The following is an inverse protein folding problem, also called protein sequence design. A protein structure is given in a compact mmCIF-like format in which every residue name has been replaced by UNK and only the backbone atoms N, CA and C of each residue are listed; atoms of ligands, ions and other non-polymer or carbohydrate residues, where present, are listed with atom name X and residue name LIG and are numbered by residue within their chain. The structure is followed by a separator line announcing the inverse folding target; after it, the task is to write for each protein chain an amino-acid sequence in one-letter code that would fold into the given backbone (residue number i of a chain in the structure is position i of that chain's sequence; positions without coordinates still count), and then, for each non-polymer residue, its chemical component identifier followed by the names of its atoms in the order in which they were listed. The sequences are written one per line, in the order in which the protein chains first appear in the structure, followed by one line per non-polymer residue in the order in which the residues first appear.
data_IF_819952740002
#
_entry.id   IF_819952740002
#
_cell.length_a   1.000
_cell.length_b   1.000
_cell.length_c   1.000
_cell.angle_alpha   90.00
_cell.angle_beta   90.00
_cell.angle_gamma   90.00
#
_symmetry.space_group_name_H-M   'P 1'
#
loop_
_entity.id
_entity.type
_entity.pdbx_description
1 polymer ?
#
# COMPACT_ATOMS: atom_id res chain seq x y z
N UNK A 1 -23.75 -6.63 -24.40
CA UNK A 1 -22.68 -7.23 -25.03
C UNK A 1 -21.89 -7.43 -24.17
N UNK A 2 -21.37 -9.00 -23.70
CA UNK A 2 -20.44 -9.18 -22.84
C UNK A 2 -18.91 -8.47 -22.98
N UNK A 3 -18.61 -7.53 -22.79
CA UNK A 3 -17.50 -6.90 -22.56
C UNK A 3 -16.75 -6.56 -21.76
N UNK A 4 -15.20 -6.79 -21.61
CA UNK A 4 -14.47 -6.33 -20.08
C UNK A 4 -14.76 -4.92 -19.68
N UNK A 5 -14.95 -4.17 -18.86
CA UNK A 5 -15.03 -2.81 -17.91
C UNK A 5 -13.77 -2.39 -17.65
N UNK A 6 -13.87 -1.16 -17.79
CA UNK A 6 -12.56 -0.61 -16.70
C UNK A 6 -13.23 1.15 -16.43
N UNK A 7 -12.56 1.13 -14.57
CA UNK A 7 -12.81 2.40 -14.35
C UNK A 7 -11.98 2.80 -14.06
N UNK A 8 -11.04 4.43 -14.55
CA UNK A 8 -10.38 5.45 -14.02
C UNK A 8 -10.64 6.13 -12.85
N UNK A 9 -10.39 6.21 -11.71
CA UNK A 9 -9.98 6.93 -10.37
C UNK A 9 -8.38 8.11 -11.04
N UNK A 10 -9.15 8.90 -10.89
CA UNK A 10 -7.93 10.37 -11.11
C UNK A 10 -8.08 11.13 -10.22
N UNK A 11 -7.30 11.72 -9.43
CA UNK A 11 -7.44 12.77 -8.89
C UNK A 11 -5.73 13.28 -7.89
N UNK A 12 -5.98 14.63 -7.05
CA UNK A 12 -4.94 15.07 -6.90
C UNK A 12 -4.53 13.83 -5.60
N UNK A 13 -3.39 14.25 -5.36
CA UNK A 13 -3.14 13.07 -3.45
C UNK A 13 -4.08 13.93 -2.55
N UNK A 14 -4.47 13.07 -1.88
CA UNK A 14 -5.53 13.31 -0.55
C UNK A 14 -6.80 13.23 -1.18
N UNK A 15 -7.41 13.40 -2.62
CA UNK A 15 -8.42 13.35 -3.27
C UNK A 15 -9.64 12.68 -3.00
N UNK A 16 -9.34 11.34 -2.06
CA UNK A 16 -10.03 9.88 -1.70
C UNK A 16 -10.08 8.77 -2.71
N UNK A 17 -8.93 9.26 -3.67
CA UNK A 17 -8.82 8.12 -4.70
C UNK A 17 -8.90 6.35 -3.84
N UNK A 18 -8.47 5.85 -3.18
CA UNK A 18 -7.93 4.58 -2.19
C UNK A 18 -9.28 4.67 -1.90
N UNK A 19 -10.39 5.82 -0.87
CA UNK A 19 -11.64 5.25 -0.82
C UNK A 19 -12.59 4.99 -1.67
N UNK A 20 -13.02 5.84 -2.39
CA UNK A 20 -13.74 5.42 -3.73
C UNK A 20 -13.79 3.92 -4.38
N UNK A 21 -11.77 3.37 -4.49
CA UNK A 21 -11.60 2.36 -4.89
C UNK A 21 -12.45 1.04 -4.06
N UNK A 22 -12.11 1.23 -2.86
CA UNK A 22 -12.66 0.55 -1.75
C UNK A 22 -14.56 0.56 -1.54
N UNK A 23 -15.32 1.52 -1.71
CA UNK A 23 -16.79 1.54 -1.52
C UNK A 23 -17.19 0.98 -3.09
N UNK A 24 -16.55 0.97 -4.19
CA UNK A 24 -16.78 0.30 -5.68
C UNK A 24 -16.44 -1.09 -5.20
N UNK A 25 -15.60 -1.43 -4.87
CA UNK A 25 -15.78 -3.37 -4.74
C UNK A 25 -16.02 -3.53 -4.04
N UNK A 26 -16.64 -3.01 -2.74
CA UNK A 26 -17.30 -3.63 -1.75
C UNK A 26 -19.01 -3.77 -2.61
N UNK A 27 -19.19 -2.63 -3.16
CA UNK A 27 -20.70 -2.69 -3.74
C UNK A 27 -20.49 -3.83 -4.96
N UNK A 28 -19.57 -3.88 -5.87
CA UNK A 28 -19.54 -5.07 -6.95
C UNK A 28 -19.65 -6.59 -6.21
N UNK A 29 -18.81 -6.61 -5.05
CA UNK A 29 -18.73 -7.63 -3.96
C UNK A 29 -20.36 -8.03 -3.80
N UNK A 30 -21.46 -7.16 -3.59
CA UNK A 30 -22.21 -7.58 -2.70
C UNK A 30 -23.36 -7.90 -4.18
N UNK A 31 -23.33 -6.67 -4.84
CA UNK A 31 -24.17 -6.82 -5.99
C UNK A 31 -23.94 -8.24 -6.82
N UNK A 32 -23.09 -8.49 -6.64
CA UNK A 32 -22.28 -10.20 -7.59
C UNK A 32 -23.29 -11.34 -6.99
N UNK A 33 -23.75 -10.96 -6.15
CA UNK A 33 -24.34 -12.33 -5.13
C UNK A 33 -23.61 -13.06 -4.16
N UNK A 34 -22.30 -13.01 -4.42
CA UNK A 34 -21.28 -13.75 -4.08
C UNK A 34 -21.33 -14.44 -2.55
N UNK A 35 -22.92 -14.09 -1.97
CA UNK A 35 -22.81 -15.04 -0.70
C UNK A 35 -22.21 -14.57 0.37
N UNK A 36 -21.89 -15.28 1.30
CA UNK A 36 -20.85 -15.52 2.74
C UNK A 36 -19.24 -15.06 1.89
N UNK A 37 -18.89 -14.62 0.51
CA UNK A 37 -17.89 -14.87 0.12
C UNK A 37 -17.39 -13.44 -0.24
N UNK A 38 -17.57 -12.44 0.58
CA UNK A 38 -16.95 -11.17 -0.06
C UNK A 38 -15.44 -11.03 0.57
N UNK A 39 -14.85 -12.29 0.50
CA UNK A 39 -13.45 -12.38 0.73
C UNK A 39 -12.72 -12.18 -0.43
N UNK A 40 -13.05 -12.26 -1.92
CA UNK A 40 -12.00 -11.23 -2.63
C UNK A 40 -11.79 -10.20 -2.53
N UNK A 41 -13.50 -9.55 -2.40
CA UNK A 41 -12.86 -7.76 -2.51
C UNK A 41 -12.56 -7.60 -1.08
N UNK A 42 -12.13 -8.17 0.30
CA UNK A 42 -11.63 -8.23 1.16
C UNK A 42 -9.99 -9.16 0.90
N UNK A 43 -9.87 -9.87 0.65
CA UNK A 43 -8.35 -10.15 0.22
C UNK A 43 -7.65 -8.79 -0.66
N UNK A 44 -8.04 -8.41 -1.65
CA UNK A 44 -7.70 -7.26 -2.04
C UNK A 44 -7.68 -5.81 -1.48
N UNK A 45 -8.43 -5.95 0.01
CA UNK A 45 -8.60 -4.62 0.94
C UNK A 45 -7.33 -4.84 1.62
N UNK A 46 -7.00 -5.91 2.02
CA UNK A 46 -6.41 -6.34 2.73
C UNK A 46 -4.69 -6.79 2.37
N UNK A 47 -4.61 -5.96 0.89
CA UNK A 47 -3.56 -5.85 0.59
C UNK A 47 -3.09 -4.59 0.75
N UNK A 48 -3.34 -3.76 1.08
CA UNK A 48 -3.61 -1.82 0.92
C UNK A 48 -1.91 -1.67 2.08
N UNK A 49 -2.43 -2.36 3.50
CA UNK A 49 -1.08 -2.27 3.98
C UNK A 49 0.15 -2.78 3.34
N UNK A 50 0.00 -3.41 2.87
CA UNK A 50 1.22 -3.88 2.34
C UNK A 50 1.59 -2.92 0.85
N UNK A 51 0.60 -2.70 0.19
CA UNK A 51 1.11 -2.04 -0.95
C UNK A 51 1.36 -0.68 -0.73
N UNK A 52 1.10 0.18 0.61
CA UNK A 52 1.26 1.25 1.08
C UNK A 52 2.61 0.87 1.60
N UNK A 53 2.94 0.12 2.78
CA UNK A 53 4.20 0.30 2.50
C UNK A 53 5.57 0.02 2.06
N UNK A 54 5.49 -0.41 0.92
CA UNK A 54 6.28 -0.88 -0.19
C UNK A 54 6.23 0.18 -1.16
N UNK A 55 5.18 1.25 -1.26
CA UNK A 55 5.15 1.58 -2.92
C UNK A 55 4.65 2.82 -2.36
N UNK A 56 4.23 3.58 -1.12
CA UNK A 56 4.15 4.60 -0.79
C UNK A 56 5.16 5.50 0.13
N UNK A 57 5.35 6.72 0.32
CA UNK A 57 6.50 7.18 1.13
C UNK A 57 6.10 8.60 1.30
N UNK A 58 6.98 10.06 2.00
CA UNK A 58 6.49 10.84 2.43
C UNK A 58 7.30 12.04 1.58
N UNK A 59 6.24 12.63 1.09
CA UNK A 59 6.88 13.61 0.41
C UNK A 59 6.19 15.23 0.71
N UNK A 60 7.26 15.75 -0.04
CA UNK A 60 6.99 17.53 0.68
C UNK A 60 5.43 18.32 0.44
N UNK A 61 4.33 17.33 0.00
CA UNK A 61 3.03 17.43 -0.14
C UNK A 61 1.98 16.58 0.54
N UNK A 62 2.50 15.11 0.65
CA UNK A 62 1.54 14.18 1.17
C UNK A 62 2.52 13.29 1.92
N UNK A 63 2.07 12.64 3.02
CA UNK A 63 2.36 12.23 4.13
C UNK A 63 2.48 10.60 3.55
N UNK A 64 1.83 10.45 3.07
CA UNK A 64 1.39 8.83 2.20
C UNK A 64 1.19 8.73 0.78
N UNK A 65 1.82 9.42 0.02
CA UNK A 65 2.33 9.53 -1.53
C UNK A 65 2.62 8.09 -2.37
N UNK A 66 1.37 7.61 -2.88
CA UNK A 66 1.74 6.83 -4.07
C UNK A 66 2.72 6.99 -5.25
N UNK A 67 3.71 5.95 -4.86
CA UNK A 67 4.98 6.31 -6.05
C UNK A 67 5.07 5.16 -7.10
N UNK A 68 3.91 4.82 -7.43
CA UNK A 68 3.17 3.38 -8.31
C UNK A 68 2.08 3.68 -9.15
N UNK A 69 1.86 3.29 -10.38
CA UNK A 69 0.56 3.36 -10.75
C UNK A 69 0.18 1.96 -10.20
N UNK A 70 -1.45 1.28 -9.53
CA UNK A 70 -1.90 0.61 -8.90
C UNK A 70 -3.25 0.03 -10.52
N UNK A 71 -3.61 -1.10 -10.85
CA UNK A 71 -4.54 -1.21 -11.87
C UNK A 71 -4.75 -2.76 -10.96
N UNK A 72 -6.10 -3.03 -10.76
CA UNK A 72 -7.02 -3.30 -10.04
C UNK A 72 -7.66 -4.69 -10.99
N UNK A 73 -7.43 -6.02 -11.58
CA UNK A 73 -8.06 -6.87 -12.56
C UNK A 73 -9.45 -7.19 -11.12
N UNK A 74 -10.91 -7.36 -11.55
CA UNK A 74 -11.69 -8.04 -10.85
C UNK A 74 -12.41 -9.42 -11.52
N UNK A 75 -11.92 -9.92 -11.81
CA UNK A 75 -12.89 -11.71 -12.50
C UNK A 75 -13.84 -11.93 -11.56
N UNK A 76 -14.81 -11.49 -13.07
CA UNK A 76 -15.81 -12.60 -13.14
C UNK A 76 -16.21 -13.97 -13.75
N UNK A 77 -17.08 -14.96 -13.00
CA UNK A 77 -17.41 -15.87 -13.69
C UNK A 77 -19.14 -15.37 -15.14
N UNK A 78 -19.06 -16.86 -15.38
CA UNK A 78 -20.22 -17.08 -16.52
C UNK A 78 -21.16 -16.37 -15.87
N UNK A 79 -21.80 -16.29 -14.47
CA UNK A 79 -23.33 -16.07 -14.04
C UNK A 79 -22.51 -15.00 -13.49
N UNK A 80 -21.59 -14.21 -13.46
CA UNK A 80 -21.53 -12.74 -12.83
C UNK A 80 -21.04 -12.58 -11.17
N UNK A 81 -20.55 -13.68 -11.13
CA UNK A 81 -20.14 -13.90 -9.35
C UNK A 81 -18.53 -13.13 -9.19
N UNK A 82 -18.09 -12.92 -8.33
CA UNK A 82 -16.35 -12.29 -8.00
C UNK A 82 -15.61 -13.72 -7.90
N UNK A 83 -15.28 -14.21 -9.44
CA UNK A 83 -13.83 -15.01 -8.85
C UNK A 83 -13.00 -15.08 -8.39
N UNK A 84 -12.30 -13.99 -8.76
CA UNK A 84 -11.19 -13.61 -8.17
C UNK A 84 -10.46 -12.31 -8.41
N UNK A 85 -9.11 -11.97 -8.50
CA UNK A 85 -8.95 -10.72 -8.52
C UNK A 85 -7.12 -10.56 -8.54
N UNK A 86 -6.24 -9.85 -10.03
CA UNK A 86 -5.11 -9.63 -9.96
C UNK A 86 -5.23 -8.07 -9.75
N UNK A 87 -3.40 -7.88 -8.99
CA UNK A 87 -3.48 -6.58 -8.91
C UNK A 87 -1.89 -6.26 -10.19
N UNK A 88 -1.98 -5.22 -10.76
CA UNK A 88 -0.90 -4.99 -11.67
C UNK A 88 -0.18 -3.97 -10.88
N UNK A 89 1.05 -3.89 -11.02
CA UNK A 89 2.14 -2.96 -10.23
C UNK A 89 2.88 -1.92 -11.52
N UNK A 90 2.53 -0.58 -11.29
CA UNK A 90 2.95 -0.31 -13.07
C UNK A 90 4.15 0.84 -12.47
N UNK A 91 5.39 1.30 -13.00
CA UNK A 91 6.18 2.34 -12.83
C UNK A 91 6.50 2.54 -11.50
N UNK A 92 6.78 2.03 -10.28
CA UNK A 92 7.67 2.21 -9.56
C UNK A 92 8.41 3.42 -9.66
N UNK A 93 9.18 4.21 -8.61
CA UNK A 93 9.68 5.62 -8.62
C UNK A 93 10.99 4.74 -8.05
N UNK A 94 11.81 4.25 -8.65
CA UNK A 94 12.90 3.44 -8.12
C UNK A 94 14.11 4.21 -7.55
N UNK A 95 14.59 6.10 -8.13
CA UNK A 95 14.98 6.44 -7.66
C UNK A 95 14.36 6.74 -6.07
N UNK A 96 13.70 6.54 -5.36
CA UNK A 96 13.18 6.98 -3.96
C UNK A 96 14.18 5.48 -3.53
N UNK A 97 14.63 4.76 -3.64
CA UNK A 97 15.27 3.95 -3.18
C UNK A 97 16.68 4.29 -2.61
N UNK A 98 17.78 5.43 -3.18
CA UNK A 98 18.47 5.80 -3.49
C UNK A 98 18.79 7.13 -3.44
N UNK A 99 17.79 7.69 -3.56
CA UNK A 99 18.12 9.35 -3.66
C UNK A 99 16.85 9.59 -2.80
N UNK A 100 16.63 10.98 -1.79
CA UNK A 100 15.48 11.90 -1.19
C UNK A 100 15.81 13.00 -1.45
N UNK A 101 15.11 13.85 -1.47
CA UNK A 101 15.13 15.28 -1.61
C UNK A 101 14.63 15.87 -0.26
N UNK A 102 15.34 16.94 0.11
CA UNK A 102 14.95 17.64 1.58
C UNK A 102 13.19 17.49 1.55
N UNK A 103 12.97 17.36 3.46
CA UNK A 103 11.94 17.05 4.00
C UNK A 103 11.22 15.72 3.56
N UNK A 104 11.44 15.01 2.24
CA UNK A 104 11.23 13.89 1.71
C UNK A 104 11.48 12.28 2.78
N UNK A 105 10.71 11.00 2.69
CA UNK A 105 11.29 10.26 3.25
C UNK A 105 11.07 8.94 1.89
N UNK A 106 12.27 7.66 2.27
CA UNK A 106 11.94 6.59 1.88
C UNK A 106 10.67 5.91 2.11
N UNK A 107 10.75 4.80 0.83
CA UNK A 107 9.45 4.30 1.50
C UNK A 107 9.27 3.68 2.42
N UNK A 108 8.39 3.54 3.13
CA UNK A 108 7.82 3.34 4.60
C UNK A 108 8.15 1.88 5.33
N UNK A 109 8.02 1.43 4.45
CA UNK A 109 8.98 -0.70 4.76
C UNK A 109 10.14 0.01 5.83
N UNK A 110 10.84 0.75 5.42
CA UNK A 110 12.00 0.66 5.69
C UNK A 110 11.91 1.35 7.59
N UNK A 111 11.26 2.51 7.78
CA UNK A 111 11.13 3.10 8.92
C UNK A 111 10.47 1.91 9.45
N UNK A 112 9.05 1.27 9.19
CA UNK A 112 8.61 0.70 9.58
C UNK A 112 9.33 -0.75 10.31
N UNK A 113 10.65 -1.29 9.55
CA UNK A 113 11.44 -2.13 9.99
C UNK A 113 12.35 -1.58 10.79
N UNK A 114 12.86 -0.57 10.62
CA UNK A 114 13.87 -0.13 11.77
C UNK A 114 13.39 0.38 13.18
N UNK A 115 12.37 0.71 12.97
CA UNK A 115 11.13 1.61 14.04
C UNK A 115 10.67 0.53 14.72
N UNK A 116 9.64 -0.55 13.87
CA UNK A 116 8.74 -1.67 14.35
C UNK A 116 9.42 -2.62 14.67
N UNK A 117 10.13 -3.44 13.94
CA UNK A 117 11.04 -5.15 14.01
C UNK A 117 10.96 -5.31 15.61
N UNK A 118 10.77 -6.36 16.37
CA UNK A 118 10.99 -7.19 17.41
C UNK A 118 12.16 -7.69 17.27
N UNK A 119 13.00 -8.00 16.38
CA UNK A 119 14.62 -8.99 16.05
C UNK A 119 15.45 -7.90 15.89
N UNK A 120 15.26 -6.19 15.96
CA UNK A 120 16.15 -5.65 15.55
C UNK A 120 17.74 -5.62 15.33
N UNK A 121 18.69 -6.33 16.00
CA UNK A 121 19.77 -6.49 16.66
C UNK A 121 20.10 -7.63 15.48
N UNK A 122 18.99 -8.91 15.68
CA UNK A 122 19.16 -9.83 14.71
C UNK A 122 19.47 -8.77 13.22
N UNK A 123 18.64 -7.89 12.76
CA UNK A 123 18.29 -7.72 11.61
C UNK A 123 19.33 -6.42 11.16
N UNK A 124 20.10 -6.44 12.19
CA UNK A 124 21.08 -4.85 12.73
C UNK A 124 20.72 -3.49 11.84
N UNK A 125 19.51 -2.99 12.35
CA UNK A 125 18.92 -2.36 11.53
C UNK A 125 18.39 -1.28 13.56
N UNK A 126 19.07 -1.76 14.84
CA UNK A 126 18.66 -1.25 16.01
C UNK A 126 19.48 -0.28 16.60
N UNK A 127 19.98 0.22 15.38
CA UNK A 127 20.91 1.76 15.27
C UNK A 127 19.93 2.91 15.04
N UNK A 128 18.74 2.73 14.46
CA UNK A 128 18.01 3.52 14.43
C UNK A 128 18.57 4.13 12.44
N UNK A 129 17.14 4.82 11.86
CA UNK A 129 17.20 5.33 10.68
C UNK A 129 18.61 6.12 10.24
N UNK A 130 19.08 7.11 11.08
CA UNK A 130 19.86 7.44 11.14
C UNK A 130 21.32 7.25 9.93
N UNK A 131 21.06 6.21 10.74
CA UNK A 131 23.03 5.25 10.58
C UNK A 131 22.48 4.68 9.03
N UNK A 132 22.13 4.71 8.16
CA UNK A 132 21.83 3.99 6.59
C UNK A 132 21.91 5.79 5.68
N UNK A 133 22.74 5.15 5.05
CA UNK A 133 22.72 6.57 4.08
C UNK A 133 21.29 6.16 2.45
N UNK A 134 20.55 5.57 3.05
CA UNK A 134 19.50 5.31 1.95
C UNK A 134 18.34 5.79 2.67
N UNK A 135 18.39 6.25 4.30
CA UNK A 135 16.73 6.53 5.04
C UNK A 135 17.54 8.57 5.83
N UNK A 136 18.38 8.49 5.26
CA UNK A 136 19.10 9.82 6.32
C UNK A 136 19.62 11.01 5.52
N UNK A 137 19.01 11.27 4.03
CA UNK A 137 19.63 11.82 3.03
C UNK A 137 19.04 13.54 3.42
N UNK A 138 17.53 13.21 3.55
CA UNK A 138 16.91 14.26 4.08
C UNK A 138 16.76 14.52 4.93
N UNK A 139 17.78 14.40 5.82
CA UNK A 139 17.42 14.49 7.93
C UNK A 139 15.87 14.38 8.76
N UNK A 140 14.93 13.68 7.98
CA UNK A 140 13.88 12.98 8.17
C UNK A 140 13.97 11.97 8.53
N UNK A 141 13.22 11.46 9.56
CA UNK A 141 13.25 10.31 10.35
C UNK A 141 11.61 10.16 10.85
N UNK A 142 11.54 11.00 11.49
CA UNK A 142 9.98 10.39 11.97
C UNK A 142 9.01 11.82 11.03
N UNK A 143 7.86 11.54 11.39
CA UNK A 143 6.00 12.39 10.59
C UNK A 143 5.54 12.24 11.54
N UNK A 144 4.86 13.79 11.62
CA UNK A 144 3.42 13.55 11.98
C UNK A 144 2.45 13.02 11.83
N UNK A 145 1.65 12.58 12.63
CA UNK A 145 0.61 11.20 12.11
C UNK A 145 1.00 10.12 11.42
N UNK A 146 2.45 9.64 11.43
CA UNK A 146 2.95 8.36 11.19
C UNK A 146 3.41 7.76 12.38
N UNK A 147 2.62 6.62 12.51
CA UNK A 147 2.95 5.58 13.82
C UNK A 147 3.98 4.77 12.95
N UNK A 148 5.26 4.58 12.97
CA UNK A 148 5.86 3.31 12.29
C UNK A 148 5.81 1.91 12.63
N UNK A 149 5.53 2.24 13.91
CA UNK A 149 4.83 0.94 14.67
C UNK A 149 4.40 0.27 15.09
N UNK A 150 3.00 0.92 14.87
CA UNK A 150 1.94 0.41 14.78
C UNK A 150 1.73 0.06 13.76
N UNK A 151 1.93 0.85 12.08
CA UNK A 151 2.34 0.26 10.69
C UNK A 151 3.07 -0.97 10.62
N UNK A 152 3.86 -1.18 10.66
CA UNK A 152 4.63 -2.72 10.98
C UNK A 152 3.74 -3.96 11.66
N UNK A 153 2.98 -3.57 12.70
CA UNK A 153 1.96 -4.18 13.27
C UNK A 153 0.95 -4.85 11.74
N UNK A 154 0.63 -3.52 11.65
CA UNK A 154 -0.53 -4.09 10.56
C UNK A 154 0.36 -4.79 9.19
N UNK A 155 1.08 -3.96 8.76
CA UNK A 155 1.96 -4.96 7.68
C UNK A 155 2.03 -6.15 7.94
N UNK A 156 2.54 -6.78 8.98
CA UNK A 156 2.62 -8.26 9.40
C UNK A 156 1.53 -9.09 9.62
N UNK A 157 0.32 -8.52 9.95
CA UNK A 157 -1.36 -8.57 9.90
C UNK A 157 -1.94 -9.15 8.88
N UNK A 158 -1.13 -8.13 7.99
CA UNK A 158 -1.71 -8.39 6.21
C UNK A 158 -0.74 -9.40 5.58
N UNK A 159 0.59 -10.05 5.72
CA UNK A 159 1.42 -10.97 5.17
C UNK A 159 0.19 -12.18 5.73
N UNK A 160 0.28 -12.09 6.98
CA UNK A 160 -0.40 -13.62 7.56
C UNK A 160 -1.96 -13.11 6.84
N UNK A 161 -2.48 -12.55 6.84
CA UNK A 161 -4.00 -12.84 6.25
C UNK A 161 -4.18 -12.88 5.03
N UNK A 162 -2.85 -12.64 4.26
CA UNK A 162 -3.09 -12.88 2.35
C UNK A 162 -2.09 -14.44 2.24
N UNK A 163 -2.05 -15.10 3.01
CA UNK A 163 -1.08 -16.22 3.05
C UNK A 163 -1.87 -17.27 2.96
#
# INVERSE_FOLDING_TARGET
GCGNQSVLVSGESGAGKTESVKIMMQYLATVSKSGDQNRVAQQVLATNPLLEAFGNARTSRNDNSSRFGKFIELQFDATYKMAGARIHIYLLEKSRVVAQSEGERNYHVFYQVVNGAPNKAELGVDKGPQVFHYLNQSGLYTAPGIDDVSAFKEVCGAFASIA
#
